data_IF_391924409997
#
_entry.id   IF_391924409997
#
_cell.length_a   1.000
_cell.length_b   1.000
_cell.length_c   1.000
_cell.angle_alpha   90.00
_cell.angle_beta   90.00
_cell.angle_gamma   90.00
#
_symmetry.space_group_name_H-M   'P 1'
#
loop_
_entity.id
_entity.type
_entity.pdbx_description
1 polymer ?
#
# COMPACT_ATOMS: atom_id res chain seq x y z
N UNK A 1 -15.66 23.03 -17.24
CA UNK A 1 -15.43 24.35 -16.91
C UNK A 1 -15.42 23.88 -15.18
N UNK A 2 -14.29 24.52 -14.40
CA UNK A 2 -14.61 24.65 -13.40
C UNK A 2 -15.77 25.25 -13.07
N UNK A 3 -16.54 25.26 -11.59
CA UNK A 3 -17.96 25.96 -11.47
C UNK A 3 -17.11 26.54 -9.43
N UNK A 4 -17.70 27.66 -9.42
CA UNK A 4 -17.82 28.62 -8.47
C UNK A 4 -18.39 27.89 -7.32
N UNK A 5 -18.17 27.76 -5.64
CA UNK A 5 -18.74 27.12 -4.52
C UNK A 5 -20.34 27.47 -4.79
N UNK A 6 -20.53 28.84 -5.21
CA UNK A 6 -21.94 29.15 -5.50
C UNK A 6 -22.79 28.57 -6.01
N UNK A 7 -22.14 28.34 -8.06
CA UNK A 7 -22.58 27.74 -8.51
C UNK A 7 -23.19 26.04 -8.31
N UNK A 8 -21.88 25.59 -7.69
CA UNK A 8 -21.15 24.06 -7.28
C UNK A 8 -22.89 23.95 -6.39
N UNK A 9 -22.77 25.05 -5.12
CA UNK A 9 -24.23 24.58 -4.52
C UNK A 9 -25.70 24.42 -4.68
N UNK A 10 -25.61 25.27 -5.95
CA UNK A 10 -27.19 25.69 -6.90
C UNK A 10 -27.28 24.48 -7.51
N UNK A 11 -26.71 23.70 -8.34
CA UNK A 11 -26.71 22.33 -8.93
C UNK A 11 -26.49 20.92 -7.83
N UNK A 12 -26.17 21.49 -6.47
CA UNK A 12 -26.18 20.35 -5.73
C UNK A 12 -27.36 20.84 -4.95
N UNK A 13 -28.18 21.63 -5.25
CA UNK A 13 -29.03 21.98 -4.34
C UNK A 13 -29.27 21.99 -3.07
N UNK A 14 -28.16 22.23 -2.79
CA UNK A 14 -27.34 22.68 -0.63
C UNK A 14 -27.41 23.88 -0.85
N UNK A 15 -27.10 24.27 0.81
CA UNK A 15 -26.99 25.77 1.35
C UNK A 15 -25.40 25.95 0.76
N UNK A 16 -24.64 26.99 0.41
CA UNK A 16 -23.33 27.56 0.00
C UNK A 16 -22.64 26.92 1.33
N UNK A 17 -22.86 27.41 2.69
CA UNK A 17 -22.51 27.04 3.78
C UNK A 17 -22.09 25.78 4.29
N UNK A 18 -22.67 24.45 3.10
CA UNK A 18 -22.22 23.04 3.10
C UNK A 18 -21.45 23.29 2.36
N UNK A 19 -21.45 23.16 0.83
CA UNK A 19 -19.92 23.11 0.33
C UNK A 19 -18.76 23.52 0.55
N UNK A 20 -19.02 24.57 1.57
CA UNK A 20 -17.59 25.33 2.19
C UNK A 20 -17.19 24.71 3.51
N UNK A 21 -18.08 23.94 4.06
CA UNK A 21 -17.88 23.03 5.36
C UNK A 21 -17.55 22.32 4.86
N UNK A 22 -17.90 21.34 3.64
CA UNK A 22 -17.30 20.03 3.15
C UNK A 22 -15.79 20.34 2.73
N UNK A 23 -15.52 21.46 1.70
CA UNK A 23 -13.98 21.59 1.64
C UNK A 23 -13.14 22.14 2.51
N UNK A 24 -14.18 22.96 3.94
CA UNK A 24 -12.94 22.87 4.91
C UNK A 24 -12.67 22.08 6.19
N UNK A 25 -13.71 21.02 5.65
CA UNK A 25 -13.44 19.70 6.77
C UNK A 25 -14.31 19.67 8.08
N UNK A 26 -15.12 21.16 8.05
CA UNK A 26 -15.73 21.39 9.34
C UNK A 26 -17.31 20.48 9.58
N UNK A 27 -17.59 20.19 7.96
CA UNK A 27 -18.65 19.18 8.63
C UNK A 27 -17.96 18.47 6.97
N UNK A 28 -17.92 16.97 7.66
CA UNK A 28 -17.11 16.19 6.79
C UNK A 28 -17.97 15.33 6.05
N UNK A 29 -17.84 14.57 4.81
CA UNK A 29 -18.77 13.57 3.94
C UNK A 29 -18.80 12.21 4.91
N UNK A 30 -17.72 12.40 5.64
CA UNK A 30 -18.43 11.31 6.54
C UNK A 30 -19.75 11.58 7.60
N UNK A 31 -19.95 12.65 7.62
CA UNK A 31 -20.95 12.85 8.73
C UNK A 31 -22.15 12.92 8.14
N UNK A 32 -22.10 12.79 6.66
CA UNK A 32 -23.68 13.35 6.09
C UNK A 32 -24.39 11.65 5.95
N UNK A 33 -25.28 11.64 5.78
CA UNK A 33 -26.54 10.04 5.97
C UNK A 33 -25.96 9.28 4.26
N UNK A 34 -26.14 8.62 4.23
CA UNK A 34 -25.62 7.52 3.45
C UNK A 34 -26.26 7.70 2.11
N UNK A 35 -27.77 8.19 2.54
CA UNK A 35 -28.49 7.93 1.56
C UNK A 35 -28.11 9.50 0.27
N UNK A 36 -28.04 10.60 1.57
CA UNK A 36 -27.19 11.97 0.82
C UNK A 36 -26.11 11.92 -0.20
N UNK A 37 -24.86 10.97 0.72
CA UNK A 37 -23.83 10.81 -0.10
C UNK A 37 -23.89 9.89 -1.39
N UNK A 38 -25.30 9.25 -1.17
CA UNK A 38 -25.50 8.40 -2.99
C UNK A 38 -25.69 9.16 -3.89
N UNK A 39 -26.63 10.73 -2.96
CA UNK A 39 -27.32 11.55 -4.15
C UNK A 39 -26.29 12.35 -4.48
N UNK A 40 -25.47 12.81 -3.39
CA UNK A 40 -24.12 13.89 -3.76
C UNK A 40 -23.74 12.98 -5.20
N UNK A 41 -22.95 11.93 -5.06
CA UNK A 41 -22.38 11.00 -6.08
C UNK A 41 -23.05 11.14 -7.41
N UNK A 42 -24.34 10.93 -7.50
CA UNK A 42 -25.27 10.93 -8.61
C UNK A 42 -25.10 11.96 -9.06
N UNK A 43 -25.09 13.52 -8.16
CA UNK A 43 -25.22 14.37 -8.82
C UNK A 43 -23.99 15.19 -9.73
N UNK A 44 -22.98 14.54 -8.74
CA UNK A 44 -21.45 15.23 -9.25
C UNK A 44 -21.03 14.51 -10.64
N UNK A 45 -21.67 13.03 -10.62
CA UNK A 45 -21.40 12.26 -12.29
C UNK A 45 -21.46 12.83 -13.45
N UNK A 46 -23.40 13.18 -12.78
CA UNK A 46 -23.58 13.93 -13.95
C UNK A 46 -23.03 15.37 -14.43
N UNK A 47 -22.74 16.16 -13.05
CA UNK A 47 -21.65 17.42 -13.66
C UNK A 47 -20.82 16.90 -14.68
N UNK A 48 -19.78 15.70 -14.17
CA UNK A 48 -18.74 15.14 -15.48
C UNK A 48 -17.73 14.76 -14.51
N UNK A 49 -17.88 15.11 -13.38
CA UNK A 49 -16.52 14.01 -12.18
C UNK A 49 -16.46 12.68 -12.53
N UNK A 50 -15.21 12.39 -12.37
CA UNK A 50 -14.89 11.11 -13.29
C UNK A 50 -15.52 10.43 -12.50
N UNK A 51 -16.15 9.39 -12.34
CA UNK A 51 -16.79 7.92 -11.50
C UNK A 51 -15.41 7.64 -10.57
N UNK A 52 -14.50 7.10 -11.00
CA UNK A 52 -13.06 6.88 -10.41
C UNK A 52 -12.96 7.32 -8.97
N UNK A 53 -13.51 8.41 -9.01
CA UNK A 53 -12.69 9.67 -8.09
C UNK A 53 -13.65 8.88 -6.65
N UNK A 54 -14.77 8.42 -6.92
CA UNK A 54 -15.75 7.96 -6.08
C UNK A 54 -15.40 6.62 -5.82
N UNK A 55 -14.79 5.62 -6.48
CA UNK A 55 -14.04 4.94 -6.00
C UNK A 55 -12.93 4.82 -4.65
N UNK A 56 -12.29 5.84 -5.04
CA UNK A 56 -11.39 6.33 -3.56
C UNK A 56 -11.68 6.92 -3.05
N UNK A 57 -13.02 7.44 -2.39
CA UNK A 57 -14.15 7.39 -1.41
C UNK A 57 -13.88 6.93 -0.79
N UNK A 58 -14.64 5.57 -1.04
CA UNK A 58 -14.22 4.51 0.46
C UNK A 58 -13.26 4.22 1.26
N UNK A 59 -11.68 4.27 0.49
CA UNK A 59 -10.19 4.13 0.82
C UNK A 59 -9.94 5.40 1.95
N UNK A 60 -10.62 6.82 1.51
CA UNK A 60 -10.44 7.82 1.98
C UNK A 60 -10.70 8.16 3.15
N UNK A 61 -12.58 7.47 3.28
CA UNK A 61 -13.40 7.40 4.50
C UNK A 61 -12.46 6.68 5.51
N UNK A 62 -12.00 5.41 5.20
CA UNK A 62 -11.10 4.45 5.70
C UNK A 62 -10.55 4.89 6.16
N UNK A 63 -8.95 5.37 5.42
CA UNK A 63 -7.83 6.05 6.32
C UNK A 63 -8.19 7.46 7.45
N UNK A 64 -9.53 8.34 7.19
CA UNK A 64 -9.88 9.02 8.39
C UNK A 64 -10.41 8.76 9.05
N UNK A 65 -10.75 7.76 9.33
CA UNK A 65 -10.97 6.80 10.20
C UNK A 65 -10.22 5.85 10.93
N UNK A 66 -8.83 5.78 10.70
CA UNK A 66 -8.01 5.17 11.14
C UNK A 66 -7.20 6.24 11.93
N UNK A 67 -6.67 7.52 10.50
CA UNK A 67 -5.90 8.73 10.99
C UNK A 67 -6.31 8.82 12.32
N UNK A 68 -7.80 9.18 12.50
CA UNK A 68 -8.66 9.65 13.42
C UNK A 68 -8.15 9.48 15.05
N UNK A 69 -8.91 7.89 14.50
CA UNK A 69 -9.03 6.91 15.92
C UNK A 69 -7.02 6.69 16.43
N UNK A 70 -5.66 6.77 15.22
CA UNK A 70 -4.65 6.70 16.19
C UNK A 70 -4.44 7.71 16.42
N UNK A 71 -4.51 9.44 15.90
CA UNK A 71 -4.33 10.36 16.84
C UNK A 71 -4.94 10.68 18.14
N UNK A 72 -6.27 10.13 18.29
CA UNK A 72 -7.41 10.68 19.44
C UNK A 72 -6.59 9.55 20.20
N UNK A 73 -6.68 7.93 20.21
CA UNK A 73 -5.50 7.22 21.04
C UNK A 73 -4.14 7.82 21.72
N UNK A 74 -3.73 8.39 20.87
CA UNK A 74 -2.20 8.91 20.58
C UNK A 74 -1.18 7.83 21.60
N UNK A 75 -0.50 7.72 23.02
CA UNK A 75 0.20 6.77 23.65
C UNK A 75 -0.63 5.84 24.26
N UNK A 76 -2.01 5.46 24.08
CA UNK A 76 -2.63 4.71 24.46
C UNK A 76 -2.99 3.27 24.15
N UNK A 77 -2.83 2.15 24.53
CA UNK A 77 -3.08 0.84 24.18
C UNK A 77 -4.10 0.93 23.48
N UNK A 78 -4.29 -0.15 22.61
CA UNK A 78 -5.81 -0.50 22.09
C UNK A 78 -5.68 -1.84 21.79
N UNK A 79 -7.10 -2.38 22.20
CA UNK A 79 -7.58 -3.56 22.06
C UNK A 79 -7.36 -4.07 20.40
N UNK A 80 -7.07 -4.95 19.67
CA UNK A 80 -7.53 -5.41 17.86
C UNK A 80 -8.68 -5.45 17.87
N UNK A 81 -9.80 -6.24 18.63
CA UNK A 81 -10.76 -5.83 18.33
C UNK A 81 -11.73 -4.58 17.87
N UNK A 82 -10.84 -3.58 18.79
CA UNK A 82 -11.57 -2.32 18.51
C UNK A 82 -10.80 -1.23 17.61
N UNK A 83 -10.00 -1.56 17.07
CA UNK A 83 -8.64 -0.96 16.13
C UNK A 83 -8.96 -1.09 14.63
N UNK A 84 -9.10 -0.22 14.14
CA UNK A 84 -9.37 0.01 12.54
C UNK A 84 -8.32 -1.03 11.91
N UNK A 85 -6.65 -0.79 12.19
CA UNK A 85 -5.75 -1.55 11.43
C UNK A 85 -5.98 -3.15 11.61
N UNK A 86 -6.96 -3.49 12.61
CA UNK A 86 -7.05 -5.31 13.16
C UNK A 86 -8.07 -6.15 12.38
N UNK A 87 -8.35 -5.05 11.50
CA UNK A 87 -10.53 -5.73 11.19
C UNK A 87 -10.16 -6.21 9.42
N UNK A 88 -9.18 -5.81 9.09
CA UNK A 88 -8.58 -6.64 7.82
C UNK A 88 -7.36 -6.43 6.99
N UNK A 89 -6.67 -6.81 6.33
CA UNK A 89 -5.34 -6.79 5.55
C UNK A 89 -5.70 -6.34 4.97
N UNK A 90 -4.54 -4.62 5.15
CA UNK A 90 -5.02 -3.85 3.87
C UNK A 90 -4.46 -3.58 2.83
N UNK A 91 -5.09 -3.06 1.67
CA UNK A 91 -4.53 -3.04 0.39
C UNK A 91 -4.07 -1.85 0.40
N UNK A 92 -3.09 -1.61 -1.19
CA UNK A 92 -2.39 -0.52 -1.46
C UNK A 92 -3.06 0.97 -1.48
N UNK A 93 -4.13 0.97 -2.03
CA UNK A 93 -5.16 2.00 -2.17
C UNK A 93 -4.91 3.01 -0.69
N UNK A 94 -5.70 1.85 0.12
CA UNK A 94 -6.08 2.47 1.48
C UNK A 94 -4.52 3.13 2.34
N UNK A 95 -3.71 2.19 2.01
CA UNK A 95 -2.44 2.51 2.69
C UNK A 95 -1.64 4.19 1.69
N UNK A 96 -1.82 3.92 0.63
CA UNK A 96 -1.63 5.33 0.39
C UNK A 96 -2.38 6.21 0.26
N UNK A 97 -3.64 6.12 1.18
CA UNK A 97 -4.96 7.05 1.62
C UNK A 97 -4.16 7.69 2.85
N UNK A 98 -4.12 6.29 3.79
CA UNK A 98 -3.22 7.02 5.12
C UNK A 98 -2.17 7.66 5.24
N UNK A 99 -1.51 7.06 4.40
CA UNK A 99 0.53 7.55 4.16
C UNK A 99 0.24 9.23 3.40
N UNK A 100 -0.74 9.53 2.54
CA UNK A 100 -0.91 10.64 1.81
C UNK A 100 -0.39 11.85 2.73
N UNK A 101 -1.23 12.32 3.74
CA UNK A 101 -0.84 13.38 4.79
C UNK A 101 0.24 13.55 5.06
N UNK A 102 1.19 12.86 5.47
CA UNK A 102 2.99 12.80 5.98
C UNK A 102 3.73 12.79 4.96
N UNK A 103 3.27 11.71 4.04
CA UNK A 103 4.29 12.04 2.66
C UNK A 103 4.37 12.69 1.49
N UNK A 104 2.80 13.25 1.22
CA UNK A 104 3.09 14.29 0.56
C UNK A 104 2.56 13.70 -0.86
N UNK A 105 2.83 12.62 -1.31
CA UNK A 105 2.52 11.46 -2.31
C UNK A 105 1.46 11.44 -2.46
N UNK A 106 0.59 12.33 -3.80
CA UNK A 106 -0.65 11.76 -4.33
C UNK A 106 -0.65 10.36 -4.24
N UNK A 107 -1.55 9.66 -3.60
CA UNK A 107 -2.25 8.47 -4.10
C UNK A 107 -1.89 8.19 -5.65
N UNK A 108 -1.37 6.76 -6.34
CA UNK A 108 -1.56 6.99 -7.87
C UNK A 108 -2.65 6.68 -8.87
N UNK A 109 -3.63 6.05 -8.23
CA UNK A 109 -5.29 6.15 -8.80
C UNK A 109 -6.41 7.69 -8.65
N UNK A 110 -5.05 8.80 -7.81
CA UNK A 110 -5.73 10.16 -7.72
C UNK A 110 -4.84 11.24 -8.96
N UNK A 111 -3.61 10.86 -8.95
CA UNK A 111 -2.91 11.33 -9.93
C UNK A 111 -2.99 11.84 -10.92
N UNK A 112 -3.82 11.49 -11.99
CA UNK A 112 -4.43 12.15 -13.06
C UNK A 112 -5.40 13.61 -12.39
N UNK A 113 -5.92 13.47 -11.60
CA UNK A 113 -7.06 14.76 -11.33
C UNK A 113 -6.07 15.51 -11.05
N UNK A 114 -4.91 15.38 -10.05
CA UNK A 114 -4.52 16.47 -9.24
C UNK A 114 -3.75 17.33 -10.57
N UNK A 115 -3.32 16.52 -11.64
CA UNK A 115 -2.74 17.41 -13.07
C UNK A 115 -4.35 18.08 -13.36
N UNK A 116 -5.45 18.09 -12.95
CA UNK A 116 -6.49 18.96 -13.38
C UNK A 116 -6.54 19.65 -12.71
N UNK A 117 -6.45 19.52 -11.31
CA UNK A 117 -6.19 20.51 -9.96
C UNK A 117 -5.86 21.57 -10.64
N UNK A 118 -4.93 22.21 -11.16
CA UNK A 118 -3.95 23.62 -11.41
C UNK A 118 -4.95 24.27 -11.90
N UNK A 119 -6.46 24.15 -12.20
CA UNK A 119 -7.03 25.53 -12.18
C UNK A 119 -8.15 25.84 -11.22
N UNK A 120 -8.00 25.69 -9.91
CA UNK A 120 -8.58 26.07 -8.85
C UNK A 120 -8.35 27.78 -8.44
N UNK A 121 -9.65 27.96 -8.38
CA UNK A 121 -9.21 29.74 -7.82
C UNK A 121 -8.94 29.68 -6.08
N UNK A 122 -7.88 30.95 -5.37
CA UNK A 122 -8.37 30.56 -4.12
C UNK A 122 -7.36 29.54 -3.22
N UNK A 123 -6.92 29.89 -2.23
CA UNK A 123 -6.33 29.32 -0.93
C UNK A 123 -7.06 28.00 -0.61
N UNK A 124 -6.87 26.69 -1.50
CA UNK A 124 -7.45 25.22 -1.10
C UNK A 124 -6.47 24.31 -0.93
N UNK A 125 -6.25 24.09 -0.04
CA UNK A 125 -5.03 22.84 0.49
C UNK A 125 -5.16 22.01 -0.69
N UNK A 126 -3.59 21.71 -1.27
CA UNK A 126 -3.23 20.83 -2.70
C UNK A 126 -3.37 19.63 -2.26
N UNK A 127 -3.28 18.85 -0.77
CA UNK A 127 -3.41 18.00 -0.35
C UNK A 127 -4.08 17.70 1.12
N UNK A 128 -4.37 16.23 1.62
CA UNK A 128 -4.80 16.41 3.20
C UNK A 128 -3.20 16.55 3.61
N UNK A 129 -3.67 17.22 5.05
CA UNK A 129 -2.27 17.61 5.67
C UNK A 129 -2.92 17.19 7.27
N UNK A 130 -1.60 16.55 8.33
CA UNK A 130 -1.59 16.41 9.45
C UNK A 130 -0.55 17.22 10.30
N UNK A 131 -0.79 17.92 11.41
CA UNK A 131 0.11 19.23 11.74
C UNK A 131 1.01 18.38 12.37
N UNK A 132 2.21 18.82 12.77
CA UNK A 132 3.28 17.85 13.57
C UNK A 132 2.88 17.32 14.66
N UNK A 133 1.87 17.52 15.49
CA UNK A 133 1.66 17.07 16.95
C UNK A 133 0.89 16.09 16.13
N UNK A 134 -0.52 16.17 15.68
CA UNK A 134 -0.90 14.95 15.16
C UNK A 134 -0.15 14.01 14.39
N UNK A 135 0.54 14.06 13.90
CA UNK A 135 1.84 12.93 13.09
C UNK A 135 2.40 12.50 14.30
N UNK A 136 2.77 12.97 15.09
CA UNK A 136 3.66 12.92 16.35
C UNK A 136 2.76 11.76 17.20
N UNK A 137 1.48 12.12 17.50
CA UNK A 137 0.63 11.13 18.27
C UNK A 137 0.29 10.19 17.47
N UNK A 138 0.26 10.26 15.81
CA UNK A 138 -0.42 8.66 15.13
C UNK A 138 0.92 8.11 15.51
N UNK A 139 1.48 8.41 15.32
CA UNK A 139 3.09 7.45 15.13
C UNK A 139 3.51 6.67 16.37
N UNK A 140 3.08 7.77 17.34
CA UNK A 140 3.61 7.35 19.27
C UNK A 140 2.28 6.34 19.12
N UNK A 141 0.90 6.02 18.75
CA UNK A 141 0.00 5.38 19.03
C UNK A 141 0.86 3.88 17.67
N UNK A 142 1.26 4.04 17.02
CA UNK A 142 1.72 3.29 16.10
C UNK A 142 2.80 2.16 17.39
N UNK A 143 3.87 3.01 17.54
CA UNK A 143 4.33 1.99 18.34
C UNK A 143 4.03 1.58 19.82
N UNK A 144 3.27 2.18 20.60
CA UNK A 144 2.49 1.71 21.91
C UNK A 144 1.90 0.16 21.10
N UNK A 145 1.17 0.19 20.35
CA UNK A 145 0.22 -0.82 19.48
C UNK A 145 0.96 -1.54 19.09
N UNK A 146 2.17 -1.54 18.36
CA UNK A 146 3.27 -2.36 18.58
C UNK A 146 4.03 -3.11 18.91
N UNK A 147 4.44 -2.62 20.20
CA UNK A 147 5.18 -2.74 21.37
C UNK A 147 4.59 -3.35 22.58
N UNK A 148 2.90 -3.24 22.79
CA UNK A 148 2.23 -4.35 23.02
C UNK A 148 2.07 -5.43 23.25
N UNK A 149 2.48 -6.56 24.29
CA UNK A 149 2.18 -7.62 24.44
C UNK A 149 1.19 -8.47 23.44
N UNK A 150 1.35 -8.92 22.46
CA UNK A 150 0.34 -9.65 21.32
C UNK A 150 0.38 -10.85 21.97
N UNK A 151 -1.28 -11.14 21.68
CA UNK A 151 -1.76 -12.35 21.66
C UNK A 151 -1.48 -12.91 19.83
N UNK A 152 -1.96 -13.93 19.18
CA UNK A 152 -1.36 -14.40 17.88
C UNK A 152 -2.61 -13.87 17.78
N UNK A 153 -4.31 -13.26 17.59
CA UNK A 153 -5.22 -12.63 17.33
C UNK A 153 -5.01 -11.14 17.14
N UNK A 154 -3.95 -11.00 17.67
CA UNK A 154 -3.56 -9.33 17.36
C UNK A 154 -2.78 -8.82 16.29
N UNK A 155 -1.49 -10.13 15.93
CA UNK A 155 -0.67 -10.36 14.58
C UNK A 155 -1.00 -9.38 13.72
N UNK A 156 -2.45 -9.27 12.99
CA UNK A 156 -2.54 -8.21 12.02
C UNK A 156 -2.58 -6.81 12.64
N UNK A 157 -3.09 -6.72 13.80
CA UNK A 157 -2.74 -5.18 13.90
C UNK A 157 -1.23 -4.78 13.84
N UNK A 158 -0.92 -5.57 14.52
CA UNK A 158 0.95 -5.38 14.45
C UNK A 158 1.34 -5.23 13.88
N UNK A 159 1.46 -6.18 12.71
CA UNK A 159 1.92 -6.49 11.91
C UNK A 159 1.36 -5.16 10.87
N UNK A 160 0.84 -4.71 10.39
CA UNK A 160 0.25 -3.28 9.74
C UNK A 160 0.75 -2.03 10.62
N UNK A 161 0.61 -1.91 11.72
CA UNK A 161 1.48 -0.90 12.73
C UNK A 161 2.93 -0.84 12.23
N UNK A 162 3.98 -2.27 11.99
CA UNK A 162 5.25 -2.26 12.14
C UNK A 162 5.18 -1.43 10.97
N UNK A 163 4.31 -1.96 9.48
CA UNK A 163 4.63 -1.74 8.04
C UNK A 163 4.59 -0.04 8.42
N UNK A 164 3.55 0.24 8.73
CA UNK A 164 3.43 2.13 8.90
C UNK A 164 4.20 2.67 9.69
N UNK A 165 4.96 2.31 10.40
CA UNK A 165 5.99 2.75 11.04
C UNK A 165 7.02 3.58 10.30
N UNK A 166 7.67 2.38 9.74
CA UNK A 166 8.58 2.83 8.07
C UNK A 166 8.32 3.90 7.49
N UNK A 167 7.34 4.65 7.72
CA UNK A 167 6.87 6.27 7.25
C UNK A 167 6.90 7.46 8.29
N UNK A 168 7.99 6.96 9.44
CA UNK A 168 8.13 7.93 10.40
C UNK A 168 9.45 8.14 10.79
N UNK A 169 9.77 9.81 10.36
CA UNK A 169 11.02 10.40 9.95
C UNK A 169 11.75 10.13 11.64
N UNK A 170 11.47 9.76 12.76
CA UNK A 170 12.42 9.69 13.69
C UNK A 170 13.02 8.89 14.07
N UNK A 171 14.46 9.00 14.41
CA UNK A 171 15.41 8.30 14.62
C UNK A 171 15.84 6.95 15.43
N UNK A 172 14.61 7.22 16.61
CA UNK A 172 13.74 6.11 17.73
C UNK A 172 13.47 5.12 17.17
N UNK A 173 12.35 5.43 15.85
CA UNK A 173 11.63 4.66 15.57
C UNK A 173 12.28 3.32 14.71
N UNK A 174 13.41 3.74 14.08
CA UNK A 174 14.42 3.54 12.94
C UNK A 174 14.97 1.99 14.27
N UNK A 175 15.31 2.91 15.25
CA UNK A 175 16.27 1.87 15.93
C UNK A 175 14.91 1.09 16.67
N UNK A 176 14.02 1.30 16.84
CA UNK A 176 13.29 0.21 17.53
C UNK A 176 12.70 -0.76 16.72
N UNK A 177 12.37 -0.58 15.36
CA UNK A 177 12.37 -1.34 14.21
C UNK A 177 13.60 -2.29 13.77
N UNK A 178 14.80 -1.76 14.31
CA UNK A 178 15.72 -3.10 14.13
C UNK A 178 15.59 -3.33 15.23
N UNK A 179 15.40 -3.79 16.56
CA UNK A 179 15.65 -4.30 17.38
C UNK A 179 14.25 -5.17 17.10
N UNK A 180 13.02 -4.89 16.27
CA UNK A 180 11.80 -5.59 15.94
C UNK A 180 12.07 -6.61 15.01
N UNK A 181 12.90 -6.19 14.14
CA UNK A 181 12.83 -7.03 12.69
C UNK A 181 14.19 -8.33 13.46
N UNK A 182 15.00 -8.28 14.35
CA UNK A 182 15.62 -9.39 15.01
C UNK A 182 14.10 -9.80 16.23
N UNK A 183 13.81 -9.52 16.36
CA UNK A 183 12.67 -10.01 16.98
C UNK A 183 11.46 -11.12 16.44
N UNK A 184 11.21 -10.86 15.39
CA UNK A 184 10.78 -11.46 14.43
C UNK A 184 11.50 -12.44 13.63
N UNK A 185 12.76 -12.36 13.77
CA UNK A 185 13.35 -13.35 12.65
C UNK A 185 13.81 -14.16 13.76
N UNK A 186 13.74 -14.01 14.98
CA UNK A 186 13.71 -15.21 16.30
C UNK A 186 12.61 -16.10 16.44
N UNK A 187 11.29 -15.48 16.00
CA UNK A 187 10.00 -15.77 16.47
C UNK A 187 9.62 -16.80 14.95
N UNK A 188 10.05 -16.26 13.62
CA UNK A 188 10.16 -17.16 12.67
C UNK A 188 10.60 -18.21 12.51
N UNK A 189 12.21 -18.29 12.96
CA UNK A 189 12.94 -19.45 12.92
C UNK A 189 12.42 -20.74 13.87
N UNK A 190 11.63 -20.07 14.56
CA UNK A 190 10.84 -21.18 15.78
C UNK A 190 9.78 -21.91 14.64
N UNK A 191 9.01 -21.84 13.83
CA UNK A 191 8.26 -21.66 12.90
C UNK A 191 8.19 -21.66 11.50
N UNK A 192 7.92 -23.34 10.94
CA UNK A 192 7.91 -23.10 9.03
C UNK A 192 6.74 -22.56 8.55
N UNK A 193 5.96 -21.93 9.49
CA UNK A 193 3.88 -21.47 9.08
C UNK A 193 4.37 -20.24 8.06
N UNK A 194 4.43 -19.87 7.16
CA UNK A 194 4.00 -19.10 6.43
C UNK A 194 4.01 -17.59 6.74
N UNK A 195 2.77 -17.38 7.77
CA UNK A 195 2.13 -15.91 8.34
C UNK A 195 3.32 -15.49 9.01
N UNK A 196 4.32 -16.45 9.72
CA UNK A 196 5.38 -15.76 10.77
C UNK A 196 6.27 -15.12 9.99
N UNK A 197 6.45 -15.03 8.64
CA UNK A 197 7.27 -14.75 7.94
C UNK A 197 6.76 -13.23 7.34
N UNK A 198 5.29 -13.26 7.56
CA UNK A 198 5.34 -11.92 7.05
C UNK A 198 4.85 -10.52 8.12
N UNK A 199 5.61 -10.69 9.02
CA UNK A 199 6.23 -10.37 10.27
C UNK A 199 7.79 -9.78 10.20
N UNK A 200 8.53 -10.62 9.58
CA UNK A 200 9.77 -10.70 9.07
C UNK A 200 9.81 -9.17 7.84
N UNK A 201 9.44 -9.25 6.78
CA UNK A 201 8.78 -8.72 5.91
C UNK A 201 8.77 -7.68 5.63
N UNK A 202 7.44 -7.19 7.05
CA UNK A 202 6.67 -5.71 7.17
C UNK A 202 8.03 -5.03 7.62
N UNK A 203 8.38 -5.51 8.99
CA UNK A 203 10.05 -4.79 9.45
C UNK A 203 11.07 -4.44 8.52
N UNK A 204 11.23 -5.58 7.62
CA UNK A 204 12.45 -5.33 7.12
C UNK A 204 12.17 -4.42 5.57
N UNK A 205 10.61 -4.40 5.46
CA UNK A 205 10.30 -3.31 3.90
C UNK A 205 10.35 -2.02 4.84
N UNK A 206 9.70 -1.80 6.21
CA UNK A 206 9.83 -0.68 6.79
C UNK A 206 11.30 0.00 6.87
N UNK A 207 12.67 -0.63 7.47
CA UNK A 207 13.91 -0.60 7.65
C UNK A 207 14.57 -0.05 6.12
N UNK A 208 14.20 -0.57 5.30
CA UNK A 208 14.29 -0.44 3.68
C UNK A 208 14.14 1.01 3.56
N UNK A 209 13.01 1.80 3.97
CA UNK A 209 13.27 3.55 4.05
C UNK A 209 13.49 4.23 4.72
N UNK A 210 14.28 3.46 5.82
CA UNK A 210 15.43 4.85 6.48
C UNK A 210 16.83 4.22 5.59
N UNK A 211 17.10 3.78 4.34
CA UNK A 211 17.68 3.14 3.83
C UNK A 211 18.60 1.67 4.15
N UNK A 212 18.59 0.77 5.04
CA UNK A 212 18.60 -0.34 5.78
C UNK A 212 17.75 -1.38 4.86
N UNK A 213 18.82 -1.50 3.56
CA UNK A 213 18.33 -2.77 2.40
C UNK A 213 18.58 -4.14 3.00
N UNK A 214 19.41 -4.19 3.92
CA UNK A 214 19.99 -5.83 3.92
C UNK A 214 19.07 -6.59 4.94
N UNK A 215 17.90 -6.00 5.89
CA UNK A 215 16.99 -6.82 6.10
C UNK A 215 16.15 -7.54 5.12
N UNK A 216 16.16 -7.06 4.25
CA UNK A 216 14.77 -7.08 3.26
C UNK A 216 15.91 -8.40 2.01
N UNK A 217 17.04 -7.56 1.68
CA UNK A 217 17.58 -9.07 0.80
C UNK A 217 17.78 -10.34 1.90
N UNK A 218 18.03 -10.13 3.10
CA UNK A 218 18.30 -11.56 3.61
C UNK A 218 16.99 -11.85 3.78
N UNK A 219 15.87 -11.43 4.06
CA UNK A 219 14.57 -11.81 3.97
C UNK A 219 14.08 -12.88 2.25
N UNK A 220 14.69 -11.88 1.67
CA UNK A 220 14.50 -12.47 0.12
C UNK A 220 15.41 -13.91 -0.01
N UNK A 221 16.86 -14.17 0.51
CA UNK A 221 17.54 -14.82 0.41
C UNK A 221 17.03 -16.04 1.54
N UNK A 222 16.57 -15.81 2.48
CA UNK A 222 16.35 -16.99 3.33
C UNK A 222 14.40 -17.41 3.61
N UNK A 223 13.81 -16.73 3.54
CA UNK A 223 12.25 -16.77 3.82
C UNK A 223 11.68 -17.06 2.22
N UNK A 224 12.37 -16.86 0.83
CA UNK A 224 11.52 -17.29 -0.03
C UNK A 224 12.52 -18.72 -0.73
N UNK A 225 12.42 -19.50 -0.27
CA UNK A 225 13.10 -20.88 -0.27
C UNK A 225 12.39 -22.25 -1.29
N UNK A 226 10.96 -22.14 -0.76
CA UNK A 226 10.18 -22.87 -1.39
C UNK A 226 9.07 -22.48 -2.37
N UNK A 227 8.07 -23.23 -3.17
CA UNK A 227 7.36 -23.41 -3.45
C UNK A 227 6.16 -22.71 -3.31
N UNK A 228 5.91 -23.20 -1.94
CA UNK A 228 4.41 -22.73 -0.96
C UNK A 228 4.72 -21.15 -0.58
N UNK A 229 6.10 -21.07 -0.09
CA UNK A 229 6.76 -19.63 0.07
C UNK A 229 6.51 -18.42 -1.24
N UNK A 230 6.90 -19.06 -1.71
CA UNK A 230 6.94 -18.06 -3.25
C UNK A 230 5.90 -17.83 -3.89
N UNK A 231 4.35 -18.71 -3.45
CA UNK A 231 3.13 -18.74 -3.82
C UNK A 231 2.41 -17.89 -2.97
N UNK A 232 2.80 -17.90 -1.43
CA UNK A 232 2.20 -16.86 -0.81
C UNK A 232 2.43 -15.81 -0.72
N UNK A 233 4.04 -15.28 -0.97
CA UNK A 233 4.07 -14.55 -1.06
C UNK A 233 3.67 -13.50 -2.26
N UNK A 234 3.39 -14.01 -3.58
CA UNK A 234 2.78 -13.95 -4.53
C UNK A 234 1.03 -14.08 -4.25
N UNK A 235 0.47 -14.28 -3.66
CA UNK A 235 -0.76 -14.52 -3.08
C UNK A 235 -1.19 -12.98 -2.19
N UNK A 236 0.22 -12.57 -1.32
CA UNK A 236 -0.58 -11.06 -0.64
C UNK A 236 0.05 -10.29 -1.64
N UNK A 237 1.03 -10.25 -2.71
CA UNK A 237 1.28 -9.42 -3.39
C UNK A 237 -0.11 -9.00 -4.38
N UNK A 238 -0.76 -10.26 -4.88
CA UNK A 238 -2.28 -10.29 -5.48
C UNK A 238 -3.02 -9.25 -4.73
N UNK A 239 -2.86 -9.66 -3.77
CA UNK A 239 -4.18 -8.97 -2.35
C UNK A 239 -3.65 -7.44 -2.75
N UNK A 240 -2.67 -7.60 -2.12
CA UNK A 240 -1.61 -6.20 -1.74
C UNK A 240 -2.44 -4.97 -2.93
N UNK A 241 -2.19 -5.30 -4.50
CA UNK A 241 -2.24 -4.57 -5.34
C UNK A 241 -3.58 -4.55 -5.65
N UNK A 242 -4.59 -4.94 -5.30
CA UNK A 242 -5.99 -5.32 -5.24
C UNK A 242 -6.72 -5.81 -6.76
N UNK A 243 -5.95 -6.87 -6.65
CA UNK A 243 -6.34 -7.91 -7.93
C UNK A 243 -7.10 -9.43 -7.28
N UNK A 244 -7.24 -9.82 -5.75
CA UNK A 244 -7.84 -10.47 -5.00
C UNK A 244 -8.88 -9.47 -4.26
N UNK A 245 -10.32 -9.43 -4.92
CA UNK A 245 -11.31 -8.54 -4.75
C UNK A 245 -12.26 -9.01 -3.42
N UNK A 246 -11.25 -9.90 -2.44
CA UNK A 246 -12.57 -10.83 -1.31
C UNK A 246 -11.79 -9.80 -0.62
N UNK A 247 -12.33 -9.32 0.49
CA UNK A 247 -11.55 -8.81 2.02
C UNK A 247 -11.27 -9.54 2.94
N UNK A 248 -9.82 -9.68 3.12
CA UNK A 248 -9.05 -10.83 4.14
C UNK A 248 -9.16 -10.26 5.39
N UNK A 249 -9.26 -11.04 6.27
CA UNK A 249 -9.40 -10.39 7.71
C UNK A 249 -8.37 -11.09 8.59
N UNK A 250 -7.50 -11.85 7.89
CA UNK A 250 -6.18 -12.68 8.86
C UNK A 250 -5.12 -12.82 7.48
N UNK A 251 -3.94 -13.49 7.35
CA UNK A 251 -3.11 -13.74 6.63
C UNK A 251 -3.00 -15.25 6.43
N UNK A 252 -4.27 -16.09 6.96
CA UNK A 252 -4.36 -17.56 6.19
C UNK A 252 -4.34 -17.42 4.79
N UNK A 253 -5.02 -16.76 4.12
CA UNK A 253 -5.62 -16.23 2.58
C UNK A 253 -4.20 -16.71 1.15
N UNK A 254 -3.07 -16.25 2.39
CA UNK A 254 -1.71 -16.49 1.85
C UNK A 254 -1.41 -17.52 1.08
N UNK A 255 -1.80 -19.07 1.88
CA UNK A 255 -1.52 -20.30 1.79
C UNK A 255 -3.17 -20.95 1.28
N UNK A 256 -4.06 -20.48 1.29
CA UNK A 256 -5.57 -20.98 0.94
C UNK A 256 -6.01 -20.79 -0.52
N UNK A 257 -5.45 -18.87 -1.03
CA UNK A 257 -5.42 -19.52 -2.31
C UNK A 257 -5.05 -19.62 -3.19
N UNK A 258 -5.09 -20.42 -4.05
CA UNK A 258 -4.48 -21.43 -5.57
C UNK A 258 -4.00 -19.76 -6.17
N UNK A 259 -2.69 -20.35 -6.37
CA UNK A 259 -2.34 -19.05 -7.62
C UNK A 259 -2.69 -19.10 -8.87
N UNK A 260 -3.76 -19.41 -9.07
CA UNK A 260 -4.54 -19.50 -10.69
C UNK A 260 -5.60 -18.91 -10.23
N UNK A 261 -6.25 -18.11 -9.15
CA UNK A 261 -7.80 -17.43 -8.32
C UNK A 261 -7.74 -16.36 -9.07
N UNK A 262 -6.18 -15.44 -9.55
CA UNK A 262 -6.19 -14.06 -9.81
C UNK A 262 -5.85 -13.72 -11.52
N UNK A 263 -5.60 -12.99 -12.16
CA UNK A 263 -5.09 -13.05 -13.32
C UNK A 263 -3.28 -13.06 -13.52
N UNK A 264 -3.17 -12.49 -12.74
CA UNK A 264 -1.18 -11.90 -12.34
C UNK A 264 -1.03 -10.78 -13.59
N UNK A 265 -2.11 -10.52 -14.21
CA UNK A 265 -1.67 -8.98 -15.41
C UNK A 265 -1.35 -7.90 -14.37
N UNK A 266 -2.43 -7.74 -13.31
CA UNK A 266 -1.97 -6.16 -12.58
C UNK A 266 -0.89 -6.21 -11.72
N UNK A 267 -0.58 -7.76 -11.14
CA UNK A 267 0.45 -7.58 -10.30
C UNK A 267 2.04 -7.61 -11.18
N UNK A 268 1.89 -8.32 -12.20
CA UNK A 268 2.99 -8.04 -13.34
C UNK A 268 2.93 -6.71 -13.54
N UNK A 269 2.09 -5.91 -13.70
CA UNK A 269 2.52 -4.33 -14.34
C UNK A 269 2.96 -4.00 -13.42
N UNK A 270 2.50 -3.95 -11.69
CA UNK A 270 2.52 -3.23 -11.24
C UNK A 270 4.33 -3.80 -10.68
N UNK A 271 4.99 -4.74 -10.34
CA UNK A 271 6.28 -4.99 -10.05
C UNK A 271 6.91 -4.47 -11.45
N UNK A 272 6.47 -4.34 -12.65
CA UNK A 272 7.59 -3.57 -14.06
C UNK A 272 7.59 -2.56 -13.56
N UNK A 273 6.64 -1.46 -13.02
CA UNK A 273 6.67 -0.17 -12.97
C UNK A 273 7.24 0.52 -11.78
N UNK A 274 7.24 -0.56 -10.52
CA UNK A 274 8.06 -0.23 -9.87
C UNK A 274 9.85 -0.99 -9.40
N UNK A 275 9.99 -1.48 -11.19
CA UNK A 275 11.35 -1.86 -11.26
C UNK A 275 12.25 -0.50 -11.85
N UNK A 276 12.69 -0.01 -10.52
CA UNK A 276 13.83 1.20 -11.06
C UNK A 276 15.15 1.48 -10.29
N UNK A 277 16.08 2.07 -11.25
CA UNK A 277 17.51 1.68 -9.86
C UNK A 277 17.34 2.63 -9.41
N UNK A 278 18.14 2.02 -7.82
CA UNK A 278 18.05 2.90 -6.69
C UNK A 278 17.31 2.53 -5.78
N UNK A 279 15.99 2.11 -6.19
CA UNK A 279 14.33 1.99 -5.31
C UNK A 279 15.28 0.82 -4.40
N UNK A 280 14.71 1.57 -2.91
CA UNK A 280 14.83 0.60 -1.83
C UNK A 280 14.01 -0.88 -1.21
N UNK A 281 13.30 -0.83 -2.40
CA UNK A 281 12.19 -2.47 -2.58
C UNK A 281 12.73 -2.96 -3.95
N UNK A 282 14.08 -3.00 -4.62
CA UNK A 282 14.44 -3.38 -5.76
C UNK A 282 14.30 -5.33 -5.60
N UNK A 283 15.24 -5.60 -4.80
CA UNK A 283 15.80 -6.93 -4.89
C UNK A 283 14.61 -7.70 -4.50
N UNK A 284 13.13 -7.25 -3.38
CA UNK A 284 11.61 -7.93 -3.07
C UNK A 284 11.11 -7.95 -4.39
N UNK A 285 11.01 -6.55 -5.31
CA UNK A 285 10.47 -6.47 -6.37
C UNK A 285 10.82 -7.19 -7.39
N UNK A 286 12.49 -7.35 -7.97
CA UNK A 286 12.51 -8.34 -8.72
C UNK A 286 12.62 -9.82 -8.42
N UNK A 287 12.61 -10.40 -7.25
CA UNK A 287 12.54 -11.79 -7.13
C UNK A 287 11.10 -12.24 -6.95
N UNK A 288 9.90 -11.31 -6.56
CA UNK A 288 8.40 -11.43 -6.66
C UNK A 288 8.12 -11.76 -8.43
N UNK A 289 8.78 -10.72 -9.35
CA UNK A 289 8.84 -10.72 -10.56
C UNK A 289 9.24 -11.95 -11.19
N UNK A 290 10.02 -12.40 -10.61
CA UNK A 290 10.82 -13.56 -11.33
C UNK A 290 9.87 -15.23 -11.08
N UNK A 291 9.56 -15.06 -9.63
CA UNK A 291 8.80 -16.00 -9.29
C UNK A 291 7.34 -15.96 -9.93
N UNK A 292 7.13 -15.09 -10.26
CA UNK A 292 5.53 -14.77 -10.80
C UNK A 292 5.85 -15.31 -12.28
N UNK A 293 6.61 -14.62 -13.17
CA UNK A 293 7.14 -15.41 -14.11
C UNK A 293 7.39 -16.89 -14.19
N UNK A 294 8.49 -17.18 -13.23
CA UNK A 294 8.23 -18.66 -13.16
C UNK A 294 6.53 -19.42 -13.18
N UNK A 295 5.94 -19.30 -12.04
CA UNK A 295 4.67 -19.56 -11.84
C UNK A 295 3.52 -19.72 -12.76
N UNK A 296 3.64 -18.62 -13.54
CA UNK A 296 2.78 -17.98 -15.10
C UNK A 296 3.27 -17.54 -15.66
N UNK A 297 4.16 -18.35 -16.83
CA UNK A 297 4.90 -18.04 -18.20
C UNK A 297 3.74 -17.25 -19.09
N UNK A 298 2.49 -18.05 -19.11
CA UNK A 298 1.21 -17.48 -20.18
C UNK A 298 1.71 -15.85 -19.80
N UNK A 299 1.76 -15.13 -18.92
CA UNK A 299 1.46 -13.60 -19.00
C UNK A 299 2.61 -13.04 -19.72
N UNK A 300 3.82 -13.31 -20.20
CA UNK A 300 4.31 -12.48 -20.57
C UNK A 300 3.96 -13.23 -22.40
N UNK A 301 3.44 -14.22 -23.03
CA UNK A 301 2.95 -14.77 -24.08
C UNK A 301 1.75 -13.91 -24.54
N UNK A 302 1.03 -14.11 -23.61
CA UNK A 302 -0.86 -13.18 -23.62
C UNK A 302 -0.77 -11.55 -23.55
N UNK A 303 0.28 -10.81 -23.48
CA UNK A 303 0.46 -9.42 -23.50
C UNK A 303 1.28 -9.05 -23.85
N UNK A 304 1.08 -8.23 -25.71
CA UNK A 304 2.40 -7.79 -26.45
C UNK A 304 3.37 -6.79 -25.75
N UNK A 305 2.15 -5.70 -24.90
CA UNK A 305 2.59 -4.72 -24.29
C UNK A 305 2.86 -4.89 -22.67
N UNK A 306 2.74 -5.73 -22.03
CA UNK A 306 3.39 -6.13 -20.78
C UNK A 306 4.98 -6.58 -21.32
N UNK A 307 5.03 -7.49 -22.49
CA UNK A 307 6.18 -7.77 -22.86
C UNK A 307 7.26 -6.88 -23.23
N UNK A 308 6.65 -5.71 -24.05
CA UNK A 308 7.35 -4.36 -24.00
C UNK A 308 7.76 -3.89 -23.13
N UNK A 309 7.12 -3.97 -21.68
CA UNK A 309 7.39 -3.00 -20.67
C UNK A 309 8.31 -4.06 -19.69
N UNK A 310 8.40 -4.92 -19.47
CA UNK A 310 8.86 -6.18 -19.29
C UNK A 310 10.76 -5.91 -19.67
N UNK A 311 10.66 -5.87 -20.93
CA UNK A 311 11.99 -5.74 -21.35
C UNK A 311 12.55 -4.62 -20.95
N UNK A 312 11.92 -3.02 -21.30
CA UNK A 312 12.43 -2.22 -20.79
C UNK A 312 12.83 -2.03 -19.52
N UNK A 313 12.01 -2.55 -18.47
CA UNK A 313 12.35 -2.37 -17.21
C UNK A 313 13.53 -3.32 -16.56
N UNK A 314 13.68 -4.50 -17.14
CA UNK A 314 14.88 -5.53 -16.93
C UNK A 314 16.38 -4.59 -17.47
N UNK A 315 16.37 -4.56 -18.56
CA UNK A 315 17.57 -3.69 -19.60
C UNK A 315 17.65 -2.92 -18.00
N UNK A 316 16.67 -1.62 -17.96
CA UNK A 316 16.73 -0.85 -17.22
C UNK A 316 17.52 -0.87 -15.91
N UNK A 317 17.41 -2.07 -15.45
CA UNK A 317 17.88 -2.70 -13.97
C UNK A 317 19.41 -3.21 -14.20
N UNK A 318 20.01 -4.06 -15.01
CA UNK A 318 20.68 -4.19 -15.27
C UNK A 318 22.24 -3.60 -15.08
N UNK A 319 22.17 -2.52 -15.12
CA UNK A 319 23.61 -1.54 -14.47
C UNK A 319 23.54 -1.29 -13.24
N UNK A 320 22.39 -1.68 -12.42
CA UNK A 320 22.03 -1.00 -11.38
C UNK A 320 23.60 -1.73 -10.63
N UNK A 321 24.45 -1.53 -9.93
CA UNK A 321 25.61 -1.99 -9.12
C UNK A 321 25.20 -2.19 -7.85
N UNK A 322 24.39 -1.75 -7.48
CA UNK A 322 23.66 -1.75 -5.27
C UNK A 322 23.29 -2.92 -5.65
N UNK A 323 22.59 -3.80 -6.84
CA UNK A 323 21.95 -4.98 -6.71
C UNK A 323 22.80 -6.16 -5.93
N UNK A 324 22.22 -6.95 -5.38
CA UNK A 324 22.67 -8.10 -5.18
C UNK A 324 22.99 -9.41 -5.74
N UNK A 325 24.03 -10.15 -5.96
CA UNK A 325 24.20 -11.19 -7.14
C UNK A 325 22.99 -11.75 -7.24
N UNK A 326 22.10 -12.43 -6.60
CA UNK A 326 21.12 -13.27 -6.62
C UNK A 326 19.66 -12.31 -7.64
N UNK A 327 19.52 -11.07 -7.06
CA UNK A 327 18.91 -10.01 -7.67
C UNK A 327 19.52 -10.13 -9.55
N UNK A 328 20.55 -9.69 -9.34
CA UNK A 328 21.53 -10.05 -10.95
C UNK A 328 21.12 -11.46 -11.58
N UNK A 329 21.11 -12.47 -11.12
CA UNK A 329 20.77 -13.78 -11.50
C UNK A 329 19.18 -14.16 -12.17
N UNK A 330 18.48 -13.60 -11.38
CA UNK A 330 17.03 -13.58 -11.33
C UNK A 330 16.50 -12.75 -12.75
N UNK A 331 17.37 -11.17 -12.62
CA UNK A 331 17.50 -10.17 -13.71
C UNK A 331 17.36 -11.52 -14.99
N UNK A 332 18.47 -12.09 -15.10
CA UNK A 332 19.69 -12.69 -16.10
C UNK A 332 18.18 -13.95 -16.50
N UNK A 333 17.52 -14.33 -15.77
CA UNK A 333 16.71 -14.97 -15.59
C UNK A 333 15.48 -15.12 -16.47
N UNK A 334 14.89 -13.54 -15.98
CA UNK A 334 13.92 -12.59 -16.43
C UNK A 334 13.96 -12.57 -18.36
N UNK A 335 15.18 -11.88 -18.62
CA UNK A 335 15.21 -11.41 -19.98
C UNK A 335 15.46 -12.69 -20.78
N UNK A 336 15.91 -13.46 -20.32
CA UNK A 336 15.81 -14.95 -20.78
C UNK A 336 14.54 -15.37 -21.01
N UNK A 337 13.26 -15.56 -20.42
CA UNK A 337 11.81 -15.85 -20.42
C UNK A 337 11.72 -14.82 -21.39
N UNK A 338 11.27 -13.54 -20.89
CA UNK A 338 10.92 -12.81 -22.11
C UNK A 338 11.34 -12.40 -23.36
N UNK A 339 12.68 -13.40 -23.75
CA UNK A 339 13.15 -13.72 -25.57
C UNK A 339 12.71 -15.00 -25.53
N UNK A 340 12.11 -15.86 -24.73
CA UNK A 340 11.76 -17.33 -25.18
C UNK A 340 9.98 -16.78 -25.35
N UNK A 341 9.24 -16.02 -24.34
CA UNK A 341 7.63 -15.54 -25.22
C UNK A 341 7.81 -14.65 -26.41
N UNK A 342 8.88 -13.93 -26.97
CA UNK A 342 8.85 -13.48 -28.31
C UNK A 342 8.84 -14.13 -29.32
N UNK A 343 9.44 -15.25 -29.17
CA UNK A 343 9.20 -16.53 -30.43
C UNK A 343 7.98 -17.07 -30.53
#
# INVERSE_FOLDING_TARGET
MPLSQSVLAEHLGVDLTTVQGWESGRRPLTAIRTADLIRLRAKLIRLGVPPKVFAALEDALEADLLIGHAVEAGDRPARAVDHPLAQCVHRRNLTNMITWPFTGLTPPNLRDLDRQSHQRRGPVPDRPALGSTETNRFFDHLLVTADAESEQEDALLRRQAVYLLGFDDRGATAEWLGTEQRRALRSAGRTDHVPSWVEVRSSAIALSRYGDRDPLRAFVRTALTNEAQEIANLNYWAYWVGEVDDVQTDDGFMTELGVRSWTGEDLLRHLLVRLQPGSDHAELNIHSLWSLVLARPALLNGSPGLRRLARERVDGMSEDAELAKQAHRELTGLDYAIRLAAR
#
